data_IF_234741756667
#
_entry.id   IF_234741756667
#
_cell.length_a   1.000
_cell.length_b   1.000
_cell.length_c   1.000
_cell.angle_alpha   90.00
_cell.angle_beta   90.00
_cell.angle_gamma   90.00
#
_symmetry.space_group_name_H-M   'P 1'
#
loop_
_entity.id
_entity.type
_entity.pdbx_description
1 polymer ?
#
# COMPACT_ATOMS: atom_id res chain seq x y z
N UNK A 1 -5.48 -6.06 0.79
CA UNK A 1 -5.93 -4.53 0.84
C UNK A 1 -7.76 -4.48 0.81
N UNK A 2 -8.07 -3.26 0.66
CA UNK A 2 -9.36 -3.24 0.71
C UNK A 2 -10.10 -2.71 2.29
N UNK A 3 -11.60 -2.56 2.64
CA UNK A 3 -12.19 -2.46 3.78
C UNK A 3 -12.09 -3.50 4.69
N UNK A 4 -10.98 -3.07 6.03
CA UNK A 4 -10.77 -3.96 6.88
C UNK A 4 -10.94 -3.64 8.06
N UNK A 5 -12.59 -2.57 8.07
CA UNK A 5 -13.15 -2.31 9.31
C UNK A 5 -11.57 -2.02 10.29
N UNK A 6 -10.99 -1.39 9.92
CA UNK A 6 -9.55 -0.70 10.85
C UNK A 6 -9.11 0.40 11.85
N UNK A 7 -10.29 0.59 12.22
CA UNK A 7 -10.21 2.04 12.87
C UNK A 7 -11.50 2.06 13.61
N UNK A 8 -11.70 3.01 14.43
CA UNK A 8 -13.20 3.70 15.11
C UNK A 8 -12.99 2.54 16.58
N UNK A 9 -14.05 2.30 16.37
CA UNK A 9 -15.24 1.33 17.36
C UNK A 9 -14.84 0.17 17.08
N UNK A 10 -14.61 -0.40 16.00
CA UNK A 10 -14.25 -1.75 15.36
C UNK A 10 -12.65 -2.60 15.47
N UNK A 11 -11.99 -1.23 15.52
CA UNK A 11 -10.26 -1.76 15.96
C UNK A 11 -9.89 -0.83 16.97
N UNK A 12 -10.46 -0.85 17.95
CA UNK A 12 -9.95 0.35 19.39
C UNK A 12 -8.26 0.27 19.46
N UNK A 13 -7.64 1.22 20.16
CA UNK A 13 -6.58 1.65 19.90
C UNK A 13 -5.78 0.15 20.39
N UNK A 14 -6.31 -0.38 22.14
CA UNK A 14 -5.70 -1.57 22.36
C UNK A 14 -5.53 -2.44 21.59
N UNK A 15 -6.86 -2.94 20.61
CA UNK A 15 -6.40 -4.14 20.32
C UNK A 15 -5.63 -4.12 19.09
N UNK A 16 -4.81 -3.26 18.55
CA UNK A 16 -3.47 -3.61 17.39
C UNK A 16 -2.70 -4.08 17.70
N UNK A 17 -2.57 -3.99 19.50
CA UNK A 17 -1.10 -5.17 19.95
C UNK A 17 -1.33 -6.64 19.72
N UNK A 18 -2.70 -7.18 19.28
CA UNK A 18 -3.22 -8.47 18.81
C UNK A 18 -2.83 -8.46 17.69
N UNK A 19 -3.18 -8.19 16.97
CA UNK A 19 -3.45 -7.75 15.24
C UNK A 19 -1.78 -8.66 14.64
N UNK A 20 -1.70 -9.78 14.39
CA UNK A 20 -0.07 -9.90 14.01
C UNK A 20 -0.01 -9.38 13.05
N UNK A 21 -0.86 -9.20 12.08
CA UNK A 21 -0.68 -8.22 10.50
C UNK A 21 -0.20 -6.74 11.05
N UNK A 22 -0.46 -5.94 12.22
CA UNK A 22 -0.24 -4.78 12.31
C UNK A 22 1.44 -5.06 13.47
N UNK A 23 1.16 -5.97 14.02
CA UNK A 23 2.84 -6.18 15.08
C UNK A 23 3.86 -6.87 14.34
N UNK A 24 3.70 -7.73 13.66
CA UNK A 24 4.73 -7.58 12.51
C UNK A 24 5.26 -6.95 11.71
N UNK A 25 6.77 -6.80 12.34
CA UNK A 25 7.37 -5.74 11.08
C UNK A 25 7.74 -5.78 9.58
N UNK A 26 7.56 -6.89 9.03
CA UNK A 26 7.57 -7.49 7.94
C UNK A 26 6.70 -7.33 6.97
N UNK A 27 5.25 -6.57 7.66
CA UNK A 27 4.19 -5.95 6.99
C UNK A 27 4.59 -4.08 7.26
N UNK A 28 4.07 -3.30 5.91
CA UNK A 28 4.13 -1.79 5.99
C UNK A 28 2.95 -1.57 5.78
N UNK A 29 2.02 -0.91 6.07
CA UNK A 29 1.02 -0.13 6.33
C UNK A 29 1.07 0.98 5.60
N UNK A 30 0.34 1.27 4.49
CA UNK A 30 0.57 2.51 3.74
C UNK A 30 -0.05 3.40 4.19
N UNK A 31 -1.94 3.21 4.53
CA UNK A 31 -3.04 4.11 4.93
C UNK A 31 -2.67 4.11 6.46
N UNK A 32 -2.43 5.04 6.97
CA UNK A 32 -2.26 5.66 8.89
C UNK A 32 -3.94 5.64 9.18
N UNK A 33 -3.17 5.57 10.44
CA UNK A 33 -4.72 5.39 11.47
C UNK A 33 -5.27 6.51 11.54
N UNK A 34 -4.72 7.58 11.07
CA UNK A 34 -5.46 9.51 10.80
C UNK A 34 -5.53 9.68 9.68
N UNK A 35 -6.11 8.92 8.77
CA UNK A 35 -7.03 9.01 7.69
C UNK A 35 -8.15 8.63 7.58
N UNK A 36 -8.83 9.50 6.96
CA UNK A 36 -10.65 9.57 6.66
C UNK A 36 -11.03 8.64 5.71
N UNK A 37 -10.90 7.28 5.35
CA UNK A 37 -11.84 6.61 4.34
C UNK A 37 -12.78 6.58 4.24
N UNK A 38 -14.04 7.49 5.08
CA UNK A 38 -15.36 7.34 4.96
C UNK A 38 -15.70 8.47 4.28
N UNK A 39 -17.10 8.65 3.58
CA UNK A 39 -17.65 10.13 2.91
C UNK A 39 -18.20 10.78 3.74
N UNK A 40 -18.87 9.76 4.46
CA UNK A 40 -19.71 11.03 5.74
C UNK A 40 -18.83 11.91 6.64
N UNK A 41 -19.32 12.99 6.44
CA UNK A 41 -18.58 13.90 7.13
C UNK A 41 -18.61 13.95 8.54
N UNK A 42 -19.79 13.02 8.79
CA UNK A 42 -19.38 12.64 10.49
C UNK A 42 -19.02 11.60 11.11
N UNK A 43 -18.17 11.06 10.10
CA UNK A 43 -17.19 9.58 10.91
C UNK A 43 -15.75 10.06 10.11
N UNK A 44 -15.02 9.74 11.02
CA UNK A 44 -13.20 9.76 10.32
C UNK A 44 -12.90 8.59 11.42
N UNK A 45 -12.73 8.07 9.66
CA UNK A 45 -12.20 6.38 10.43
C UNK A 45 -11.31 5.99 9.53
N UNK A 46 -10.00 5.07 9.84
CA UNK A 46 -9.23 4.53 9.22
C UNK A 46 -9.65 3.22 8.70
N UNK A 47 -11.12 2.62 7.70
CA UNK A 47 -11.38 1.30 7.72
C UNK A 47 -10.55 0.43 6.46
N UNK A 48 -10.57 1.05 5.52
CA UNK A 48 -9.61 0.72 3.97
C UNK A 48 -8.25 0.64 4.63
N UNK A 49 -7.49 -0.47 4.05
CA UNK A 49 -6.07 -0.34 4.25
C UNK A 49 -5.38 -0.91 3.17
N UNK A 50 -4.06 -0.56 3.12
CA UNK A 50 -3.07 -1.05 2.16
C UNK A 50 -1.94 -1.66 2.83
N UNK A 51 -1.85 -2.93 2.66
CA UNK A 51 -0.80 -3.72 3.64
C UNK A 51 0.31 -4.36 3.01
N UNK A 52 1.66 -4.06 3.28
CA UNK A 52 2.47 -4.55 1.70
C UNK A 52 3.44 -5.62 2.89
N UNK A 53 3.80 -6.62 1.98
CA UNK A 53 4.74 -7.90 2.47
C UNK A 53 5.81 -8.12 1.17
N UNK A 54 7.24 -8.20 2.12
CA UNK A 54 8.33 -8.25 0.47
C UNK A 54 9.09 -7.23 0.17
N UNK A 55 10.28 -7.17 0.67
CA UNK A 55 11.37 -6.31 -0.15
C UNK A 55 11.22 -5.54 -1.16
N UNK A 56 10.75 -6.32 -2.58
CA UNK A 56 10.49 -6.28 -3.25
C UNK A 56 9.24 -4.93 -3.32
N UNK A 57 8.35 -5.96 -3.51
CA UNK A 57 7.16 -5.09 -3.79
C UNK A 57 7.14 -3.53 -2.77
N UNK A 58 8.06 -3.64 -1.55
CA UNK A 58 8.10 -2.26 -0.63
C UNK A 58 9.18 -1.48 -1.52
N UNK A 59 9.96 -1.25 -1.85
CA UNK A 59 10.79 -0.94 -2.77
C UNK A 59 10.29 -0.77 -4.39
N UNK A 60 8.78 -0.88 -4.77
CA UNK A 60 8.41 -0.67 -5.86
C UNK A 60 7.72 0.35 -5.37
N UNK A 61 7.21 0.67 -3.91
CA UNK A 61 6.10 1.68 -4.23
C UNK A 61 6.26 3.03 -4.50
N UNK A 62 5.69 4.14 -5.43
CA UNK A 62 6.22 5.48 -5.55
C UNK A 62 6.15 6.27 -4.21
N UNK A 63 7.46 6.64 -4.39
CA UNK A 63 7.18 7.79 -2.72
C UNK A 63 5.79 8.69 -3.05
N UNK A 64 5.37 8.79 -1.40
CA UNK A 64 4.23 9.61 -1.64
C UNK A 64 3.07 9.46 -2.39
N UNK A 65 3.40 8.38 -3.27
CA UNK A 65 2.10 7.82 -3.86
C UNK A 65 0.69 7.23 -3.39
N UNK A 66 0.67 7.03 -1.66
CA UNK A 66 -0.32 6.78 -1.15
C UNK A 66 -1.49 7.58 -1.02
N UNK A 67 -2.36 7.25 -0.97
CA UNK A 67 -3.03 8.67 -0.25
C UNK A 67 -5.09 7.76 -0.32
N UNK A 68 -5.95 8.62 0.40
CA UNK A 68 -7.19 8.35 0.10
C UNK A 68 -7.72 9.01 -0.99
N UNK A 69 -8.37 8.37 -1.93
CA UNK A 69 -9.18 9.20 -3.09
C UNK A 69 -10.34 9.92 -3.23
N UNK A 70 -10.43 10.90 -2.15
CA UNK A 70 -11.51 12.32 -2.03
C UNK A 70 -12.50 12.18 -3.63
N UNK A 71 -13.17 10.84 -3.86
CA UNK A 71 -13.98 11.26 -5.31
C UNK A 71 -15.07 12.45 -4.94
N UNK A 72 -15.35 12.62 -3.39
CA UNK A 72 -16.58 13.50 -3.35
C UNK A 72 -16.02 15.06 -3.72
N UNK A 73 -14.56 15.54 -2.86
CA UNK A 73 -13.99 16.83 -3.99
C UNK A 73 -13.33 16.88 -4.87
N UNK A 74 -12.84 15.57 -5.59
CA UNK A 74 -12.25 15.63 -7.06
C UNK A 74 -13.23 15.80 -7.74
N UNK A 75 -14.78 14.83 -7.95
CA UNK A 75 -15.65 15.37 -8.90
C UNK A 75 -16.63 16.44 -7.92
N UNK A 76 -16.78 17.33 -7.06
CA UNK A 76 -17.48 18.18 -6.80
C UNK A 76 -18.89 17.65 -6.41
N UNK A 77 -19.07 16.57 -5.50
CA UNK A 77 -20.27 16.00 -5.61
C UNK A 77 -20.83 16.57 -3.91
N UNK A 78 -21.63 16.88 -3.51
CA UNK A 78 -22.92 16.75 -2.61
C UNK A 78 -22.35 15.24 -2.03
N UNK A 79 -22.84 15.51 -0.48
CA UNK A 79 -22.33 14.46 0.28
C UNK A 79 -23.39 13.36 0.03
N UNK A 80 -24.55 13.29 -0.46
CA UNK A 80 -25.65 13.28 -0.94
C UNK A 80 -25.61 12.01 -1.80
N UNK A 81 -24.95 12.92 -3.59
CA UNK A 81 -24.23 12.22 -4.29
C UNK A 81 -23.45 11.54 -4.37
N UNK A 82 -22.16 11.42 -3.63
CA UNK A 82 -21.05 11.16 -2.97
C UNK A 82 -21.57 9.52 -2.34
N UNK A 83 -22.54 9.31 -1.88
CA UNK A 83 -22.87 8.60 -0.66
C UNK A 83 -23.64 7.82 -1.82
N UNK A 84 -24.36 8.17 -2.77
CA UNK A 84 -25.46 7.22 -4.17
C UNK A 84 -23.85 6.50 -5.12
N UNK A 85 -23.14 6.84 -4.16
CA UNK A 85 -21.58 5.94 -5.19
C UNK A 85 -21.07 5.11 -4.37
N UNK A 86 -20.66 5.04 -2.71
CA UNK A 86 -20.55 4.83 -2.01
C UNK A 86 -20.15 5.52 -0.70
N UNK A 87 -20.27 4.29 0.40
CA UNK A 87 -19.93 5.14 2.22
C UNK A 87 -18.21 5.08 2.10
N UNK A 88 -17.52 4.95 1.12
CA UNK A 88 -16.15 4.53 1.53
C UNK A 88 -15.41 5.53 0.03
N UNK A 89 -14.69 5.72 0.50
CA UNK A 89 -13.42 5.99 -0.06
C UNK A 89 -12.59 5.23 -0.92
N UNK A 90 -11.84 5.02 -2.12
CA UNK A 90 -10.58 4.67 -2.54
C UNK A 90 -9.57 4.55 -1.55
N UNK A 91 -8.89 4.05 -1.31
CA UNK A 91 -7.70 3.84 -0.95
C UNK A 91 -6.43 3.21 -2.27
N UNK A 92 -5.41 4.44 -2.88
CA UNK A 92 -4.65 4.04 -3.38
C UNK A 92 -3.15 4.09 -3.08
N UNK A 93 -2.24 3.60 -4.31
CA UNK A 93 -1.13 3.88 -4.26
C UNK A 93 -0.41 3.71 -5.60
N UNK A 94 1.00 4.00 -6.40
CA UNK A 94 1.29 3.43 -7.46
C UNK A 94 2.85 2.75 -6.96
N UNK A 95 2.77 1.67 -8.05
CA UNK A 95 4.02 0.83 -7.85
C UNK A 95 5.07 1.48 -9.09
N UNK A 96 6.04 1.02 -9.23
CA UNK A 96 7.62 1.58 -10.10
C UNK A 96 7.98 0.17 -10.07
N UNK A 97 7.89 -0.31 -11.65
CA UNK A 97 8.97 -1.19 -12.12
C UNK A 97 10.46 -0.87 -12.13
N UNK A 98 11.34 -1.70 -11.42
CA UNK A 98 12.83 -1.14 -11.07
C UNK A 98 13.22 -1.86 -12.56
N UNK A 99 13.83 -1.10 -13.18
CA UNK A 99 14.53 -1.27 -14.79
C UNK A 99 15.61 -2.62 -14.56
N UNK A 100 16.20 -2.78 -13.46
CA UNK A 100 17.29 -3.23 -13.01
C UNK A 100 17.55 -4.49 -12.71
N UNK A 101 16.58 -5.71 -13.65
CA UNK A 101 16.65 -6.90 -13.16
C UNK A 101 17.26 -7.62 -14.66
N UNK A 102 17.69 -6.48 -15.91
CA UNK A 102 18.28 -7.10 -17.06
C UNK A 102 19.21 -6.87 -16.83
N UNK A 103 20.34 -5.84 -15.76
CA UNK A 103 21.50 -5.65 -15.72
C UNK A 103 22.66 -7.07 -15.10
N UNK A 104 22.64 -7.55 -14.18
CA UNK A 104 22.63 -8.91 -13.32
C UNK A 104 22.40 -9.86 -14.34
N UNK A 105 22.12 -10.29 -15.77
CA UNK A 105 22.39 -11.40 -16.41
C UNK A 105 23.52 -11.07 -17.49
N UNK A 106 24.17 -9.83 -17.67
CA UNK A 106 24.84 -9.96 -18.46
C UNK A 106 26.29 -10.19 -17.81
N UNK A 107 26.69 -9.83 -16.37
CA UNK A 107 28.00 -9.64 -15.74
C UNK A 107 28.38 -11.29 -15.02
N UNK A 108 27.30 -12.44 -15.61
CA UNK A 108 27.63 -13.58 -15.22
C UNK A 108 28.22 -14.50 -16.22
N UNK A 109 27.61 -13.89 -17.68
CA UNK A 109 28.21 -15.11 -18.98
C UNK A 109 30.16 -14.48 -19.06
N UNK A 110 30.49 -13.13 -18.68
CA UNK A 110 31.68 -13.28 -19.10
C UNK A 110 32.89 -13.71 -18.14
N UNK A 111 32.21 -14.13 -16.89
CA UNK A 111 33.51 -14.60 -16.21
C UNK A 111 33.81 -16.26 -16.24
N UNK A 112 33.03 -16.71 -17.45
CA UNK A 112 33.00 -18.46 -17.17
C UNK A 112 34.02 -18.85 -18.39
N UNK A 113 34.91 -18.05 -19.09
CA UNK A 113 36.01 -18.48 -20.51
C UNK A 113 37.00 -17.85 -19.92
N UNK A 114 37.69 -18.23 -19.05
CA UNK A 114 39.61 -18.28 -19.21
C UNK A 114 39.71 -19.62 -18.15
N UNK A 115 39.88 -20.58 -18.46
CA UNK A 115 40.69 -21.96 -17.93
C UNK A 115 40.67 -22.83 -18.71
N UNK A 116 40.80 -23.25 -19.82
CA UNK A 116 41.43 -24.52 -20.21
C UNK A 116 42.95 -24.46 -21.22
N UNK A 117 43.86 -24.42 -20.89
CA UNK A 117 44.81 -24.71 -21.79
C UNK A 117 45.96 -24.89 -20.41
N UNK A 118 46.51 -25.91 -19.72
CA UNK A 118 48.05 -26.58 -19.77
C UNK A 118 48.21 -27.93 -19.73
N UNK A 119 49.03 -28.22 -20.84
CA UNK A 119 49.98 -29.69 -20.74
C UNK A 119 49.00 -30.87 -20.69
#
# INVERSE_FOLDING_TARGET
MGDFNAGCNYVPKKAWSSIRLRTDSQFVWLIGDEEDTTVRSSTDCAYDRIVLRGREMVNSVVPKSNSVFDFQKAYRLTEEEALEVSDHFPVEFKLQYSKDSTSRKRSFSYRRRTRARRF
#
